data_IF_073302508981
#
_entry.id   IF_073302508981
#
_cell.length_a   1.000
_cell.length_b   1.000
_cell.length_c   1.000
_cell.angle_alpha   90.00
_cell.angle_beta   90.00
_cell.angle_gamma   90.00
#
_symmetry.space_group_name_H-M   'P 1'
#
loop_
_entity.id
_entity.type
_entity.pdbx_description
1 polymer ?
#
# COMPACT_ATOMS: atom_id res chain seq x y z
N UNK A 1 21.62 6.51 4.65
CA UNK A 1 19.67 6.26 4.47
C UNK A 1 19.69 5.89 2.76
N UNK A 2 18.68 4.89 2.99
CA UNK A 2 18.75 4.23 1.16
C UNK A 2 17.50 5.18 1.17
N UNK A 3 18.16 5.85 0.06
CA UNK A 3 17.21 7.28 -0.40
C UNK A 3 15.69 6.42 -1.23
N UNK A 4 15.90 5.49 -1.62
CA UNK A 4 15.01 5.12 -2.80
C UNK A 4 13.59 4.48 -1.58
N UNK A 5 14.31 3.45 -0.41
CA UNK A 5 13.01 2.95 0.54
C UNK A 5 12.50 4.46 1.05
N UNK A 6 12.73 5.40 0.88
CA UNK A 6 12.25 6.45 2.05
C UNK A 6 10.95 7.20 0.54
N UNK A 7 11.50 7.05 -0.64
CA UNK A 7 10.88 7.39 -1.61
C UNK A 7 9.92 6.66 -1.97
N UNK A 8 9.74 4.87 -2.22
CA UNK A 8 8.55 3.94 -2.30
C UNK A 8 7.77 4.11 -0.82
N UNK A 9 8.48 4.47 0.10
CA UNK A 9 7.49 4.73 1.39
C UNK A 9 6.33 6.06 1.27
N UNK A 10 6.65 7.07 0.98
CA UNK A 10 5.96 8.02 0.36
C UNK A 10 5.01 7.57 -0.85
N UNK A 11 5.40 7.56 -1.41
CA UNK A 11 3.99 6.75 -2.69
C UNK A 11 3.48 5.84 -2.11
N UNK A 12 3.60 4.68 -1.43
CA UNK A 12 2.88 3.48 -0.70
C UNK A 12 1.76 4.23 0.07
N UNK A 13 2.74 5.63 0.66
CA UNK A 13 1.63 6.28 1.55
C UNK A 13 0.55 6.92 1.17
N UNK A 14 1.01 7.87 0.10
CA UNK A 14 -0.17 8.48 -0.56
C UNK A 14 -1.07 7.58 -1.50
N UNK A 15 -0.89 6.47 -2.22
CA UNK A 15 -1.50 5.28 -2.39
C UNK A 15 -2.68 4.59 -1.79
N UNK A 16 -1.97 4.22 -0.40
CA UNK A 16 -2.71 3.65 0.45
C UNK A 16 -4.16 5.05 0.92
N UNK A 17 -3.49 6.05 1.02
CA UNK A 17 -4.84 7.21 1.49
C UNK A 17 -5.57 6.97 0.44
N UNK A 18 -5.44 6.75 -0.87
CA UNK A 18 -5.98 7.34 -1.93
C UNK A 18 -7.26 5.76 -1.82
N UNK A 19 -6.53 4.64 -2.08
CA UNK A 19 -7.21 3.73 -2.45
C UNK A 19 -8.41 3.57 -0.90
N UNK A 20 -8.29 4.20 0.43
CA UNK A 20 -8.82 4.11 1.67
C UNK A 20 -10.33 5.01 1.01
N UNK A 21 -9.85 6.53 0.78
CA UNK A 21 -10.88 7.30 -0.09
C UNK A 21 -11.63 6.68 -0.91
N UNK A 22 -11.42 5.79 -2.21
CA UNK A 22 -12.19 5.19 -2.74
C UNK A 22 -13.11 3.82 -2.74
N UNK A 23 -12.72 2.81 -1.64
CA UNK A 23 -13.12 2.21 -1.10
C UNK A 23 -13.93 2.98 -0.23
N UNK A 24 -14.14 4.10 0.41
CA UNK A 24 -14.99 4.25 1.38
C UNK A 24 -16.15 5.10 0.23
N UNK A 25 -15.96 4.89 -0.71
CA UNK A 25 -17.04 5.84 -2.01
C UNK A 25 -17.75 4.25 -2.35
N UNK A 26 -16.77 3.29 -2.75
CA UNK A 26 -17.72 2.09 -3.37
C UNK A 26 -19.50 1.72 -3.10
N UNK A 27 -19.62 1.62 -2.01
CA UNK A 27 -21.35 1.89 -1.35
C UNK A 27 -21.86 2.65 -2.37
N UNK A 28 -21.50 3.96 -2.33
CA UNK A 28 -22.53 4.71 -2.86
C UNK A 28 -22.44 4.76 -4.26
N UNK A 29 -21.58 4.32 -4.86
CA UNK A 29 -21.61 4.03 -6.36
C UNK A 29 -22.57 2.59 -6.96
N UNK A 30 -23.43 2.83 -8.28
CA UNK A 30 -23.66 2.04 -9.02
C UNK A 30 -23.44 1.58 -10.47
N UNK A 31 -23.94 0.77 -10.95
CA UNK A 31 -23.69 0.34 -12.52
C UNK A 31 -22.44 0.34 -12.72
N UNK A 32 -21.96 1.04 -13.68
CA UNK A 32 -20.42 0.68 -14.80
C UNK A 32 -19.59 1.80 -14.06
N UNK A 33 -20.35 3.00 -13.17
CA UNK A 33 -19.54 3.91 -12.26
C UNK A 33 -18.81 2.85 -11.17
N UNK A 34 -19.58 2.05 -10.39
CA UNK A 34 -19.40 1.17 -9.13
C UNK A 34 -17.99 0.32 -10.38
N UNK A 35 -18.42 -0.52 -11.12
CA UNK A 35 -17.54 -1.47 -11.96
C UNK A 35 -16.04 -0.63 -11.49
N UNK A 36 -16.01 0.41 -12.70
CA UNK A 36 -14.95 1.16 -12.77
C UNK A 36 -14.06 1.60 -11.69
N UNK A 37 -15.12 2.39 -10.44
CA UNK A 37 -13.77 2.26 -9.24
C UNK A 37 -13.36 1.27 -8.50
N UNK A 38 -14.06 0.02 -8.66
CA UNK A 38 -13.78 -1.11 -8.27
C UNK A 38 -12.62 -1.51 -8.94
N UNK A 39 -12.50 -1.98 -10.36
CA UNK A 39 -11.48 -2.08 -11.06
C UNK A 39 -9.77 -1.35 -11.09
N UNK A 40 -10.52 0.22 -10.55
CA UNK A 40 -9.31 1.19 -10.64
C UNK A 40 -8.42 0.66 -8.72
N UNK A 41 -9.11 1.07 -7.93
CA UNK A 41 -9.10 -0.13 -6.37
C UNK A 41 -8.43 -1.24 -6.42
N UNK A 42 -8.84 -2.18 -7.63
CA UNK A 42 -7.89 -3.33 -7.59
C UNK A 42 -6.38 -3.45 -7.89
N UNK A 43 -6.71 -2.32 -9.28
CA UNK A 43 -4.98 -2.00 -9.54
C UNK A 43 -4.36 -1.15 -8.68
N UNK A 44 -4.83 -0.10 -8.24
CA UNK A 44 -3.90 0.50 -7.23
C UNK A 44 -3.68 -0.34 -6.37
N UNK A 45 -3.85 -1.60 -5.57
CA UNK A 45 -4.13 -2.28 -4.50
C UNK A 45 -2.75 -3.70 -4.73
N UNK A 46 -3.07 -3.62 -6.31
CA UNK A 46 -1.67 -4.71 -6.98
C UNK A 46 -0.36 -2.89 -6.64
N UNK A 47 -0.62 -2.34 -7.47
CA UNK A 47 0.73 -0.97 -7.38
C UNK A 47 1.23 -1.10 -6.01
N UNK A 48 0.60 -1.02 -4.48
CA UNK A 48 0.67 -1.01 -3.58
C UNK A 48 1.24 -2.15 -3.03
N UNK A 49 0.82 -3.64 -3.27
CA UNK A 49 1.71 -4.71 -3.31
C UNK A 49 2.93 -4.62 -3.66
N UNK A 50 3.43 -4.32 -5.28
CA UNK A 50 4.65 -4.20 -5.86
C UNK A 50 5.43 -3.24 -4.79
N UNK A 51 5.13 -2.34 -4.53
CA UNK A 51 5.99 -0.97 -3.57
C UNK A 51 6.13 -1.66 -1.92
N UNK A 52 5.45 -2.67 -1.83
CA UNK A 52 5.75 -3.15 -0.81
C UNK A 52 6.91 -3.94 -0.81
N UNK A 53 6.94 -4.25 -1.87
CA UNK A 53 7.93 -6.03 -2.34
C UNK A 53 9.24 -4.67 -2.82
N UNK A 54 8.99 -3.72 -3.23
CA UNK A 54 10.36 -2.70 -3.53
C UNK A 54 11.00 -2.42 -2.33
N UNK A 55 10.32 -2.39 -1.32
CA UNK A 55 10.36 -1.75 0.09
C UNK A 55 11.17 -2.82 0.76
N UNK A 56 10.56 -3.99 0.66
CA UNK A 56 11.19 -5.08 1.24
C UNK A 56 12.58 -5.22 0.65
N UNK A 57 13.21 -5.72 -0.41
CA UNK A 57 14.39 -5.33 -0.79
C UNK A 57 15.05 -4.34 -0.86
N UNK A 58 14.98 -3.23 -0.81
CA UNK A 58 15.43 -2.19 0.12
C UNK A 58 15.91 -2.28 1.26
N UNK A 59 14.81 -3.26 2.14
CA UNK A 59 15.39 -3.14 3.79
C UNK A 59 16.26 -4.99 4.02
N UNK A 60 16.00 -5.63 2.63
CA UNK A 60 17.09 -6.58 3.03
C UNK A 60 18.93 -5.59 2.35
N UNK A 61 18.77 -4.93 2.10
CA UNK A 61 20.42 -4.66 1.48
C UNK A 61 20.90 -4.03 2.94
N UNK A 62 20.07 -3.40 3.64
CA UNK A 62 20.38 -2.44 4.65
C UNK A 62 21.19 -3.41 6.05
N UNK A 63 22.05 -2.93 6.81
CA UNK A 63 23.27 -3.81 7.23
C UNK A 63 22.59 -3.85 8.32
N UNK A 64 22.70 -5.33 9.49
CA UNK A 64 21.49 -5.33 10.26
C UNK A 64 21.37 -4.72 11.69
N UNK A 65 22.81 -3.83 11.63
CA UNK A 65 22.65 -3.32 13.30
C UNK A 65 21.58 -1.80 12.90
N UNK A 66 21.60 -1.52 11.80
CA UNK A 66 20.82 -0.31 11.13
C UNK A 66 18.93 -0.76 10.73
N UNK A 67 19.08 -2.07 10.31
CA UNK A 67 17.65 -2.50 9.92
C UNK A 67 16.21 -2.62 10.78
N UNK A 68 16.79 -2.21 12.04
CA UNK A 68 15.53 -2.93 13.00
C UNK A 68 14.30 -1.33 13.11
N UNK A 69 14.89 -0.27 12.72
CA UNK A 69 13.73 0.68 12.42
C UNK A 69 13.04 0.37 11.26
N UNK A 70 13.71 0.23 10.05
CA UNK A 70 13.28 -0.07 8.46
C UNK A 70 12.20 -1.45 8.89
N UNK A 71 12.70 -2.31 9.59
CA UNK A 71 11.57 -3.68 9.53
C UNK A 71 10.66 -3.38 10.62
N UNK A 72 10.70 -2.60 11.16
CA UNK A 72 9.34 -1.62 11.83
C UNK A 72 8.04 -1.51 11.18
N UNK A 73 8.54 -0.32 10.61
CA UNK A 73 7.66 0.42 9.56
C UNK A 73 7.17 -0.97 8.28
N UNK A 74 7.92 -1.66 8.24
CA UNK A 74 7.54 -2.36 7.07
C UNK A 74 6.51 -3.41 7.71
N UNK A 75 6.52 -3.88 8.83
CA UNK A 75 5.50 -4.75 9.62
C UNK A 75 4.32 -4.17 9.50
N UNK A 76 4.00 -2.17 9.93
CA UNK A 76 2.87 -1.78 10.01
C UNK A 76 2.87 -1.12 8.83
N UNK A 77 2.99 -1.28 7.57
CA UNK A 77 2.48 -1.10 6.09
C UNK A 77 2.26 -2.36 5.33
N UNK A 78 2.33 -3.44 6.23
CA UNK A 78 2.34 -5.15 5.50
C UNK A 78 0.64 -4.86 6.09
N UNK A 79 0.15 -4.56 7.51
CA UNK A 79 -0.87 -4.76 8.71
C UNK A 79 -1.72 -3.60 7.82
N UNK A 80 -1.22 -2.60 7.47
CA UNK A 80 -1.90 -1.38 6.44
C UNK A 80 -2.72 -2.23 5.47
N UNK A 81 -1.69 -3.11 4.44
CA UNK A 81 -1.96 -3.33 3.81
C UNK A 81 -3.54 -4.57 3.64
N UNK A 82 -3.01 -5.36 4.54
CA UNK A 82 -3.90 -6.41 5.01
C UNK A 82 -5.19 -5.97 5.33
N UNK A 83 -5.34 -4.56 5.84
CA UNK A 83 -6.68 -4.25 6.50
C UNK A 83 -7.19 -3.50 4.90
N UNK A 84 -6.47 -2.76 3.94
CA UNK A 84 -6.89 -2.50 2.54
C UNK A 84 -7.47 -3.65 2.23
N UNK A 85 -7.09 -4.51 2.03
CA UNK A 85 -7.52 -5.93 1.02
C UNK A 85 -8.78 -6.46 2.38
N UNK A 86 -8.95 -6.15 3.36
CA UNK A 86 -10.48 -6.29 4.07
C UNK A 86 -11.51 -5.78 3.73
N UNK A 87 -11.07 -4.32 3.98
CA UNK A 87 -11.74 -3.66 3.92
C UNK A 87 -12.48 -3.28 2.22
N UNK A 88 -12.14 -3.82 1.21
CA UNK A 88 -12.36 -3.78 -0.07
C UNK A 88 -12.86 -4.93 -0.10
N UNK A 89 -13.13 -6.07 0.28
CA UNK A 89 -13.54 -7.09 0.26
C UNK A 89 -15.14 -6.81 0.86
N UNK A 90 -15.46 -6.25 2.45
CA UNK A 90 -16.42 -6.02 2.93
C UNK A 90 -17.39 -5.23 2.50
#
# INVERSE_FOLDING_TARGET
MSSDFEGYEQDFSVLTAEITNRIGKVPKLVGDEKKQLVSNVEKQLEEARELLEQMELEVREIPPQSRAMYSSRMRSYKQEMEKLDTDFVS
#
